data_IF_511706927927
#
_entry.id   IF_511706927927
#
_cell.length_a   1.000
_cell.length_b   1.000
_cell.length_c   1.000
_cell.angle_alpha   90.00
_cell.angle_beta   90.00
_cell.angle_gamma   90.00
#
_symmetry.space_group_name_H-M   'P 1'
#
loop_
_entity.id
_entity.type
_entity.pdbx_description
1 polymer ?
#
# COMPACT_ATOMS: atom_id res chain seq x y z
N UNK A 1 -21.16 -24.64 -25.17
CA UNK A 1 -19.44 -25.37 -24.69
C UNK A 1 -19.08 -24.82 -23.52
N UNK A 2 -18.92 -25.94 -22.71
CA UNK A 2 -18.06 -25.22 -20.92
C UNK A 2 -16.90 -25.24 -20.84
N UNK A 3 -16.70 -24.32 -20.23
CA UNK A 3 -14.48 -24.64 -20.30
C UNK A 3 -14.13 -26.20 -19.43
N UNK A 4 -14.92 -26.42 -18.58
CA UNK A 4 -15.06 -27.49 -17.49
C UNK A 4 -14.18 -28.73 -17.56
N UNK A 5 -13.95 -28.81 -18.92
CA UNK A 5 -12.47 -30.00 -19.24
C UNK A 5 -11.17 -29.72 -19.15
N UNK A 6 -11.50 -28.21 -18.94
CA UNK A 6 -10.02 -27.64 -18.62
C UNK A 6 -9.26 -27.67 -17.11
N UNK A 7 -10.38 -27.89 -16.17
CA UNK A 7 -10.42 -28.35 -15.06
C UNK A 7 -10.75 -29.48 -14.80
N UNK A 8 -10.75 -30.70 -15.03
CA UNK A 8 -10.78 -31.89 -15.42
C UNK A 8 -9.46 -32.95 -15.27
N UNK A 9 -8.87 -33.44 -14.78
CA UNK A 9 -7.67 -34.24 -14.84
C UNK A 9 -7.72 -35.51 -14.12
N UNK A 10 -7.65 -36.42 -14.64
CA UNK A 10 -7.65 -37.79 -14.59
C UNK A 10 -9.01 -38.70 -13.57
N UNK A 11 -10.17 -37.71 -14.04
CA UNK A 11 -11.30 -37.88 -14.10
C UNK A 11 -12.07 -36.99 -12.52
N UNK A 12 -11.38 -35.76 -12.42
CA UNK A 12 -11.64 -35.18 -11.48
C UNK A 12 -11.46 -33.88 -11.74
N UNK A 13 -12.96 -33.11 -11.11
CA UNK A 13 -13.03 -31.67 -11.72
C UNK A 13 -12.25 -31.02 -10.26
N UNK A 14 -11.20 -30.18 -10.38
CA UNK A 14 -10.72 -29.23 -9.39
C UNK A 14 -11.41 -27.88 -9.52
N UNK A 15 -11.37 -27.13 -8.36
CA UNK A 15 -12.01 -25.93 -8.15
C UNK A 15 -11.41 -24.52 -8.96
N UNK A 16 -10.33 -24.68 -9.06
CA UNK A 16 -9.18 -23.68 -10.39
C UNK A 16 -8.74 -24.31 -11.48
N UNK A 17 -8.82 -23.94 -12.51
CA UNK A 17 -7.79 -23.97 -13.92
C UNK A 17 -6.45 -24.35 -12.89
N UNK A 18 -5.34 -23.37 -12.41
CA UNK A 18 -4.66 -23.46 -11.61
C UNK A 18 -4.44 -24.80 -11.16
N UNK A 19 -5.39 -25.14 -10.37
CA UNK A 19 -5.49 -26.83 -9.31
C UNK A 19 -5.48 -27.74 -10.38
N UNK A 20 -5.76 -27.62 -11.75
CA UNK A 20 -5.52 -28.17 -12.82
C UNK A 20 -4.48 -28.61 -13.70
N UNK A 21 -3.80 -27.44 -13.79
CA UNK A 21 -2.42 -27.45 -14.33
C UNK A 21 -1.49 -27.72 -13.00
N UNK A 22 -1.55 -27.46 -12.05
CA UNK A 22 -0.62 -28.22 -11.23
C UNK A 22 -0.80 -29.79 -11.18
N UNK A 23 -2.04 -30.59 -11.27
CA UNK A 23 -2.14 -32.06 -11.22
C UNK A 23 -1.52 -32.25 -12.50
N UNK A 24 -0.96 -31.62 -13.45
CA UNK A 24 -0.83 -32.00 -14.58
C UNK A 24 0.41 -31.85 -14.72
N UNK A 25 1.18 -31.35 -13.90
CA UNK A 25 2.42 -30.94 -14.22
C UNK A 25 3.08 -30.16 -14.92
N UNK A 26 1.99 -29.09 -14.96
CA UNK A 26 2.28 -28.30 -16.46
C UNK A 26 2.89 -26.94 -15.66
N UNK A 27 2.72 -26.66 -14.36
CA UNK A 27 3.38 -25.32 -13.58
C UNK A 27 5.05 -25.39 -13.31
N UNK A 28 5.56 -24.66 -13.41
CA UNK A 28 7.00 -24.90 -13.19
C UNK A 28 7.30 -24.68 -11.36
N UNK A 29 7.85 -25.92 -10.96
CA UNK A 29 8.28 -26.31 -9.65
C UNK A 29 8.83 -24.55 -9.14
N UNK A 30 7.92 -24.85 -7.71
CA UNK A 30 8.41 -23.57 -6.80
C UNK A 30 9.84 -23.84 -6.30
N UNK A 31 10.24 -24.89 -6.70
CA UNK A 31 12.21 -24.62 -6.72
C UNK A 31 12.64 -23.69 -6.55
N UNK A 32 12.56 -22.73 -7.20
CA UNK A 32 13.41 -21.54 -7.49
C UNK A 32 12.80 -20.22 -6.14
N UNK A 33 11.95 -20.30 -6.04
CA UNK A 33 11.32 -19.68 -4.79
C UNK A 33 11.95 -20.01 -3.65
N UNK A 34 11.74 -21.44 -3.45
CA UNK A 34 12.61 -21.99 -2.53
C UNK A 34 14.16 -22.19 -2.01
N UNK A 35 14.67 -21.74 -3.31
CA UNK A 35 16.31 -21.69 -3.13
C UNK A 35 16.23 -20.37 -3.37
N UNK A 36 15.28 -19.54 -3.74
CA UNK A 36 15.73 -17.88 -3.30
C UNK A 36 15.39 -17.52 -2.05
N UNK A 37 14.91 -18.31 -1.51
CA UNK A 37 14.48 -17.69 0.01
C UNK A 37 15.09 -18.96 0.87
N UNK A 38 15.95 -19.93 0.96
CA UNK A 38 16.97 -20.76 1.35
C UNK A 38 18.03 -19.50 1.22
N UNK A 39 18.69 -19.13 -0.06
CA UNK A 39 20.01 -17.95 -0.02
C UNK A 39 20.00 -16.98 0.53
N UNK A 40 18.55 -16.25 0.81
CA UNK A 40 18.50 -15.20 1.78
C UNK A 40 18.81 -15.28 3.25
N UNK A 41 18.13 -17.03 3.47
CA UNK A 41 18.03 -17.08 4.99
C UNK A 41 19.88 -16.50 5.22
N UNK A 42 20.71 -16.78 4.97
CA UNK A 42 21.86 -16.91 5.23
C UNK A 42 22.42 -15.71 5.71
N UNK A 43 22.15 -14.38 4.57
CA UNK A 43 22.69 -13.25 4.92
C UNK A 43 21.71 -11.87 5.08
N UNK A 44 20.35 -12.73 5.16
CA UNK A 44 19.41 -11.34 5.29
C UNK A 44 18.51 -11.58 7.02
N UNK A 45 18.09 -10.27 7.21
CA UNK A 45 17.36 -10.61 8.44
C UNK A 45 15.66 -10.30 8.32
N UNK A 46 15.15 -11.04 9.28
CA UNK A 46 14.00 -11.55 8.93
C UNK A 46 12.90 -10.28 8.74
N UNK A 47 13.09 -8.96 8.70
CA UNK A 47 12.55 -7.55 8.20
C UNK A 47 12.78 -8.12 6.80
N UNK A 48 13.87 -8.44 5.79
CA UNK A 48 14.08 -8.28 4.66
C UNK A 48 13.69 -9.75 3.79
N UNK A 49 13.55 -10.79 4.51
CA UNK A 49 13.32 -12.57 4.14
C UNK A 49 11.30 -11.98 4.01
N UNK A 50 10.95 -11.03 4.96
CA UNK A 50 9.62 -10.60 4.73
C UNK A 50 9.10 -9.63 3.85
N UNK A 51 10.12 -9.11 2.89
CA UNK A 51 9.81 -8.06 1.80
C UNK A 51 10.21 -8.59 0.34
N UNK A 52 10.86 -9.83 0.53
CA UNK A 52 11.20 -10.81 -0.52
C UNK A 52 10.29 -11.57 -0.38
N UNK A 53 9.45 -12.20 0.28
CA UNK A 53 8.49 -12.95 0.59
C UNK A 53 7.03 -12.04 -0.29
N UNK A 54 6.79 -11.22 0.31
CA UNK A 54 5.57 -10.20 -0.20
C UNK A 54 6.00 -10.37 -1.93
N UNK A 55 7.44 -9.78 -2.28
CA UNK A 55 8.05 -9.69 -3.59
C UNK A 55 7.28 -10.62 -4.76
N UNK A 56 7.95 -12.21 -4.66
CA UNK A 56 7.33 -13.26 -4.68
C UNK A 56 6.02 -13.38 -4.55
N UNK A 57 4.91 -13.10 -3.66
CA UNK A 57 3.33 -13.50 -3.85
C UNK A 57 2.89 -12.39 -4.64
N UNK A 58 3.19 -11.16 -4.89
CA UNK A 58 2.43 -10.26 -5.14
C UNK A 58 2.76 -10.68 -7.00
N UNK A 59 4.26 -10.55 -7.11
CA UNK A 59 4.86 -10.56 -9.07
C UNK A 59 4.97 -11.79 -9.09
N UNK A 60 5.03 -12.54 -8.43
CA UNK A 60 6.00 -14.42 -9.27
C UNK A 60 4.65 -15.43 -8.89
N UNK A 61 3.18 -15.04 -8.28
CA UNK A 61 2.33 -16.34 -8.12
C UNK A 61 2.59 -17.29 -8.03
N UNK A 62 3.13 -18.06 -7.27
CA UNK A 62 3.94 -19.71 -6.96
C UNK A 62 2.42 -20.01 -6.90
N UNK A 63 2.81 -21.03 -7.14
CA UNK A 63 1.94 -22.79 -7.35
C UNK A 63 1.64 -22.47 -6.05
N UNK A 64 2.30 -22.90 -4.81
CA UNK A 64 1.89 -23.29 -3.59
C UNK A 64 2.61 -22.16 -2.57
N UNK A 65 1.69 -20.92 -2.50
CA UNK A 65 2.04 -19.93 -1.55
C UNK A 65 2.39 -20.19 -0.03
N UNK A 66 1.16 -21.48 0.32
CA UNK A 66 0.95 -21.99 2.03
C UNK A 66 2.29 -22.81 2.01
N UNK A 67 2.63 -23.66 1.00
CA UNK A 67 3.33 -24.28 1.17
C UNK A 67 4.76 -23.37 1.09
N UNK A 68 5.44 -22.65 0.86
CA UNK A 68 6.27 -21.87 0.82
C UNK A 68 6.61 -21.14 1.89
N UNK A 69 5.33 -20.52 2.61
CA UNK A 69 5.37 -20.05 3.97
C UNK A 69 5.10 -21.02 4.90
N UNK A 70 4.53 -22.01 4.89
CA UNK A 70 5.03 -22.97 6.13
C UNK A 70 6.38 -23.37 6.21
N UNK A 71 7.33 -23.77 5.14
CA UNK A 71 8.24 -23.84 4.97
C UNK A 71 9.34 -23.33 5.93
N UNK A 72 9.03 -21.59 5.72
CA UNK A 72 10.04 -20.87 6.03
C UNK A 72 9.54 -19.23 6.93
N UNK A 73 7.78 -19.98 7.58
CA UNK A 73 7.21 -18.91 8.56
C UNK A 73 8.66 -18.69 9.84
N UNK A 74 9.35 -19.59 10.02
CA UNK A 74 10.52 -19.55 11.57
C UNK A 74 11.25 -18.30 11.11
N UNK A 75 12.09 -18.53 10.51
CA UNK A 75 12.60 -17.61 9.60
C UNK A 75 12.26 -16.19 9.50
N UNK A 76 10.89 -15.99 8.63
CA UNK A 76 10.46 -14.89 8.78
C UNK A 76 9.40 -14.46 10.01
N UNK A 77 9.95 -15.21 11.08
CA UNK A 77 9.31 -14.36 12.30
C UNK A 77 10.31 -14.45 13.61
N UNK A 78 11.73 -14.83 13.27
CA UNK A 78 12.49 -14.82 14.12
C UNK A 78 12.50 -13.18 15.30
N UNK A 79 12.69 -12.22 14.33
CA UNK A 79 12.83 -10.57 15.05
C UNK A 79 11.68 -10.90 15.98
N UNK A 80 10.49 -11.75 15.39
CA UNK A 80 9.13 -11.72 16.06
C UNK A 80 9.57 -12.31 17.65
N UNK A 81 9.57 -13.96 16.94
CA UNK A 81 9.74 -14.33 18.20
C UNK A 81 11.27 -13.87 19.46
N UNK A 82 11.64 -12.94 19.29
CA UNK A 82 13.26 -12.50 20.14
C UNK A 82 12.29 -10.98 20.35
N UNK A 83 11.67 -10.17 19.84
CA UNK A 83 10.90 -8.95 20.55
C UNK A 83 10.39 -9.92 21.56
N UNK A 84 9.44 -10.72 21.50
CA UNK A 84 8.14 -11.25 22.54
C UNK A 84 8.78 -12.20 23.58
N UNK A 85 9.98 -12.58 23.27
CA UNK A 85 11.40 -13.12 24.73
C UNK A 85 12.15 -11.97 25.17
N UNK A 86 12.37 -10.87 24.84
CA UNK A 86 13.16 -9.73 25.78
C UNK A 86 12.09 -8.88 26.30
N UNK A 87 10.25 -8.67 25.62
CA UNK A 87 9.36 -7.95 26.43
C UNK A 87 9.12 -8.54 27.41
N UNK A 88 8.49 -10.39 27.49
CA UNK A 88 7.98 -11.02 28.41
C UNK A 88 9.38 -11.49 29.29
N UNK A 89 10.59 -11.49 29.26
CA UNK A 89 11.51 -11.77 29.96
C UNK A 89 11.73 -13.56 30.09
N UNK A 90 10.84 -14.20 28.90
CA UNK A 90 10.73 -15.15 28.57
C UNK A 90 11.64 -16.22 28.02
N UNK A 91 12.81 -16.41 27.81
CA UNK A 91 13.63 -17.20 26.88
C UNK A 91 13.13 -18.51 26.54
N UNK A 92 12.57 -19.02 26.89
CA UNK A 92 12.08 -20.65 26.88
C UNK A 92 11.08 -20.45 26.11
N UNK A 93 10.25 -18.73 25.36
CA UNK A 93 9.06 -19.30 24.67
C UNK A 93 9.55 -19.86 23.29
N UNK A 94 8.49 -20.39 22.65
CA UNK A 94 9.05 -21.19 21.64
C UNK A 94 8.14 -20.49 20.76
N UNK A 95 8.36 -20.97 19.09
CA UNK A 95 7.12 -20.44 18.18
C UNK A 95 5.88 -21.14 18.53
N UNK A 96 4.70 -20.21 18.51
CA UNK A 96 3.52 -20.38 18.69
C UNK A 96 2.45 -19.99 17.27
N UNK A 97 0.79 -20.03 17.50
CA UNK A 97 0.31 -19.55 16.13
C UNK A 97 0.45 -17.89 16.50
N UNK A 98 0.19 -17.24 17.29
CA UNK A 98 0.38 -15.95 18.06
C UNK A 98 1.64 -14.96 17.30
N UNK A 99 2.67 -16.12 16.94
CA UNK A 99 4.18 -15.39 16.68
C UNK A 99 3.80 -14.96 15.15
N UNK A 100 3.53 -16.36 14.53
CA UNK A 100 3.17 -16.80 12.94
C UNK A 100 1.90 -15.54 12.46
N UNK A 101 1.30 -15.56 13.18
CA UNK A 101 0.01 -14.65 13.35
C UNK A 101 0.37 -13.08 12.89
N UNK A 102 1.52 -12.49 13.92
CA UNK A 102 1.83 -11.15 14.04
C UNK A 102 3.25 -11.19 12.31
N UNK A 103 3.70 -12.28 11.78
CA UNK A 103 4.19 -12.13 10.77
C UNK A 103 3.19 -12.14 9.66
N UNK A 104 2.05 -12.63 9.55
CA UNK A 104 1.10 -12.79 8.94
C UNK A 104 0.65 -11.57 9.14
N UNK A 105 0.70 -10.43 9.69
CA UNK A 105 -0.13 -9.56 9.82
C UNK A 105 1.10 -8.10 9.12
N UNK A 106 2.15 -8.33 9.15
CA UNK A 106 3.15 -7.27 8.67
C UNK A 106 3.40 -7.61 7.43
N UNK A 107 3.48 -9.07 7.04
CA UNK A 107 3.20 -9.59 5.21
C UNK A 107 1.89 -8.81 5.00
N UNK A 108 0.36 -9.00 5.38
CA UNK A 108 -0.59 -8.21 5.12
C UNK A 108 -0.31 -6.89 4.91
N UNK A 109 0.15 -6.50 5.69
CA UNK A 109 0.02 -4.57 5.58
C UNK A 109 0.66 -4.22 4.83
N UNK A 110 2.19 -5.38 4.34
CA UNK A 110 3.25 -4.64 3.58
C UNK A 110 2.51 -5.12 1.80
N UNK A 111 1.67 -5.96 1.82
CA UNK A 111 0.86 -6.43 0.53
C UNK A 111 -0.15 -5.15 0.50
N UNK A 112 -0.49 -4.80 1.60
CA UNK A 112 -1.71 -3.71 1.06
C UNK A 112 -0.81 -2.39 0.96
N UNK A 113 0.44 -1.80 1.17
CA UNK A 113 1.35 -0.88 0.29
C UNK A 113 1.24 -0.89 -1.00
N UNK A 114 1.58 -1.70 -1.63
CA UNK A 114 1.86 -2.45 -2.63
C UNK A 114 0.91 -2.58 -4.01
N UNK A 115 -0.41 -3.29 -3.31
CA UNK A 115 -1.82 -3.60 -4.07
C UNK A 115 -3.09 -3.65 -3.01
N UNK A 116 -4.26 -3.65 -3.61
CA UNK A 116 -5.43 -3.88 -3.06
C UNK A 116 -5.95 -5.70 -3.01
N UNK A 117 -5.19 -6.23 -2.83
CA UNK A 117 -5.27 -7.48 -2.17
C UNK A 117 -4.48 -8.16 -1.21
N UNK A 118 -5.74 -8.97 -0.64
CA UNK A 118 -5.10 -9.56 0.36
C UNK A 118 -4.42 -11.25 0.85
N UNK A 119 -4.23 -11.47 1.88
CA UNK A 119 -3.81 -12.57 2.11
C UNK A 119 -4.40 -13.54 1.42
N UNK A 120 -5.46 -13.82 2.19
CA UNK A 120 -6.86 -14.97 1.38
C UNK A 120 -6.94 -14.75 -0.52
N UNK A 121 -6.48 -13.49 -1.00
CA UNK A 121 -6.06 -14.15 -2.23
C UNK A 121 -5.32 -14.74 -2.70
N UNK A 122 -3.83 -14.72 -2.27
CA UNK A 122 -2.92 -15.65 -2.34
C UNK A 122 -3.18 -16.79 -1.68
N UNK A 123 -4.43 -17.55 -1.45
CA UNK A 123 -4.33 -18.78 -0.58
C UNK A 123 -3.68 -18.98 0.32
N UNK A 124 -3.24 -17.88 1.60
CA UNK A 124 -2.93 -17.91 2.86
C UNK A 124 -4.49 -17.76 4.35
N UNK A 125 -3.75 -17.94 5.21
CA UNK A 125 -4.69 -17.65 6.24
C UNK A 125 -5.01 -16.30 6.48
N UNK A 126 -5.84 -15.91 6.69
CA UNK A 126 -6.25 -14.77 6.75
C UNK A 126 -5.64 -14.21 7.99
N UNK A 127 -4.79 -13.47 8.20
CA UNK A 127 -4.44 -12.53 9.48
C UNK A 127 -5.34 -12.31 10.93
N UNK A 128 -5.56 -12.74 11.81
CA UNK A 128 -6.46 -12.36 13.04
C UNK A 128 -5.84 -11.06 13.43
N UNK A 129 -5.91 -9.89 13.15
CA UNK A 129 -5.86 -9.11 13.95
C UNK A 129 -6.39 -8.66 15.36
N UNK A 130 -5.87 -9.13 16.39
CA UNK A 130 -6.50 -9.23 17.80
C UNK A 130 -6.37 -7.51 17.82
N UNK A 131 -7.34 -6.80 17.65
CA UNK A 131 -8.00 -5.29 18.18
C UNK A 131 -7.57 -4.95 19.32
N UNK A 132 -6.80 -5.84 20.27
CA UNK A 132 -6.86 -5.72 22.02
C UNK A 132 -5.47 -5.13 22.22
N UNK A 133 -4.76 -5.61 21.37
CA UNK A 133 -3.38 -5.25 21.38
C UNK A 133 -3.04 -4.38 20.79
N UNK A 134 -3.27 -3.33 20.36
CA UNK A 134 -3.20 -2.29 19.51
C UNK A 134 -3.11 -0.99 20.71
N UNK A 135 -2.43 -0.11 21.01
CA UNK A 135 -2.28 0.79 21.69
C UNK A 135 -3.27 1.74 21.68
N UNK A 136 -4.40 1.66 22.73
CA UNK A 136 -5.85 2.24 22.96
C UNK A 136 -6.06 3.83 21.61
N UNK A 137 -4.67 4.70 21.60
CA UNK A 137 -4.91 5.87 20.98
C UNK A 137 -4.40 5.30 19.63
N UNK A 138 -3.93 4.35 18.84
CA UNK A 138 -3.69 3.59 17.58
C UNK A 138 -5.04 3.29 17.34
N UNK A 139 -6.00 2.48 18.13
CA UNK A 139 -7.39 2.05 18.05
C UNK A 139 -8.06 2.98 17.72
N UNK A 140 -7.97 4.29 18.25
CA UNK A 140 -8.66 5.60 18.32
C UNK A 140 -8.77 5.84 16.91
N UNK A 141 -7.33 6.05 16.53
CA UNK A 141 -6.77 6.93 15.10
C UNK A 141 -7.07 5.60 13.97
N UNK A 142 -7.41 4.47 13.78
CA UNK A 142 -7.67 3.80 12.97
C UNK A 142 -9.52 3.42 12.64
N UNK A 143 -10.60 4.16 14.22
CA UNK A 143 -11.67 4.23 13.65
C UNK A 143 -11.88 5.07 12.37
N UNK A 144 -12.63 4.65 11.27
CA UNK A 144 -13.03 5.40 10.66
C UNK A 144 -13.83 6.76 11.03
N UNK A 145 -13.24 7.72 11.43
CA UNK A 145 -14.08 9.42 11.86
C UNK A 145 -15.73 8.78 11.16
N UNK A 146 -16.45 8.65 12.04
CA UNK A 146 -17.76 9.03 11.93
C UNK A 146 -18.48 10.38 11.60
N UNK A 147 -18.31 10.64 10.13
CA UNK A 147 -19.06 12.05 9.76
C UNK A 147 -20.72 12.22 10.71
N UNK A 148 -21.54 11.83 10.89
CA UNK A 148 -22.22 12.03 11.91
C UNK A 148 -22.21 12.23 13.45
N UNK A 149 -21.40 11.41 14.06
CA UNK A 149 -21.04 11.73 14.89
C UNK A 149 -19.82 12.98 15.39
N UNK A 150 -19.31 13.29 14.69
CA UNK A 150 -18.33 14.60 14.45
C UNK A 150 -19.10 15.82 14.11
N UNK A 151 -20.27 15.73 13.59
CA UNK A 151 -20.88 16.60 12.73
C UNK A 151 -21.58 17.01 14.23
N UNK A 152 -22.41 15.89 14.98
CA UNK A 152 -22.80 16.32 16.44
C UNK A 152 -22.29 17.03 17.05
N UNK A 153 -21.18 16.37 17.72
CA UNK A 153 -20.29 16.70 18.55
C UNK A 153 -19.46 17.95 18.30
N UNK A 154 -19.76 18.72 16.69
CA UNK A 154 -19.08 20.16 16.50
C UNK A 154 -20.29 21.34 16.40
N UNK A 155 -21.68 20.81 16.32
CA UNK A 155 -22.60 21.26 16.29
C UNK A 155 -22.82 21.38 17.85
N UNK A 156 -22.53 20.76 19.04
CA UNK A 156 -22.55 21.01 20.28
C UNK A 156 -21.40 21.20 21.32
N UNK A 157 -20.08 21.38 20.22
CA UNK A 157 -18.95 22.10 21.26
C UNK A 157 -18.96 23.62 20.30
N UNK A 158 -19.23 23.67 18.90
CA UNK A 158 -18.99 25.09 18.53
C UNK A 158 -19.32 25.96 19.44
N UNK A 159 -20.71 26.22 19.62
CA UNK A 159 -21.23 27.43 20.47
C UNK A 159 -20.35 27.78 21.82
N UNK A 160 -19.44 26.66 22.33
CA UNK A 160 -19.07 26.70 23.44
C UNK A 160 -17.32 27.18 23.87
N UNK A 161 -17.44 27.36 22.44
CA UNK A 161 -15.65 28.32 22.03
C UNK A 161 -16.01 29.27 22.96
N UNK A 162 -14.59 29.95 23.07
CA UNK A 162 -14.05 31.04 23.59
C UNK A 162 -13.71 31.63 22.70
N UNK A 163 -13.64 33.14 22.42
CA UNK A 163 -13.74 34.35 21.34
C UNK A 163 -12.36 33.90 20.76
N UNK A 164 -11.13 33.70 21.48
CA UNK A 164 -10.32 33.26 20.57
C UNK A 164 -10.28 32.14 19.74
N UNK A 165 -10.58 30.67 20.27
CA UNK A 165 -10.82 29.52 19.94
C UNK A 165 -11.70 29.70 18.30
N UNK A 166 -12.64 30.61 18.85
CA UNK A 166 -13.38 30.65 18.03
C UNK A 166 -13.18 31.73 16.32
N UNK A 167 -12.25 32.54 17.18
CA UNK A 167 -11.19 33.72 15.62
C UNK A 167 -10.50 32.28 15.31
N UNK A 168 -9.59 31.86 15.51
CA UNK A 168 -8.62 30.62 15.34
C UNK A 168 -9.29 29.38 14.20
N UNK A 169 -10.36 28.83 14.91
CA UNK A 169 -11.00 28.17 14.08
C UNK A 169 -11.78 28.33 13.06
N UNK A 170 -11.93 29.43 12.85
CA UNK A 170 -12.69 30.83 11.38
C UNK A 170 -11.28 30.72 10.73
N UNK A 171 -10.12 30.94 11.41
CA UNK A 171 -8.90 31.04 10.27
C UNK A 171 -8.68 30.13 9.63
N UNK A 172 -8.60 29.14 10.66
CA UNK A 172 -8.28 27.48 9.86
C UNK A 172 -9.25 27.14 8.95
N UNK A 173 -10.43 27.67 9.19
CA UNK A 173 -11.75 26.79 8.18
C UNK A 173 -11.50 27.96 6.81
N UNK A 174 -11.12 29.15 6.66
CA UNK A 174 -10.78 29.85 5.76
C UNK A 174 -9.53 29.57 4.94
N UNK A 175 -8.29 29.19 5.98
CA UNK A 175 -7.46 28.93 5.24
C UNK A 175 -7.40 27.80 4.47
N UNK A 176 -7.71 26.61 5.31
CA UNK A 176 -8.12 25.21 4.13
C UNK A 176 -8.91 25.31 3.29
N UNK A 177 -10.43 25.97 2.98
CA UNK A 177 -10.99 26.80 2.09
C UNK A 177 -10.20 27.06 0.86
N UNK A 178 -9.15 28.10 1.11
CA UNK A 178 -8.18 28.52 0.22
C UNK A 178 -7.20 27.50 -0.24
N UNK A 179 -6.53 26.86 0.55
CA UNK A 179 -5.70 26.09 0.05
C UNK A 179 -6.27 24.64 -0.50
N UNK A 180 -7.75 24.35 -0.06
CA UNK A 180 -8.38 23.49 -1.37
C UNK A 180 -8.28 23.78 -2.61
N UNK A 181 -8.67 25.50 -2.78
CA UNK A 181 -8.93 26.01 -4.57
C UNK A 181 -7.69 25.77 -5.08
N UNK A 182 -6.89 26.31 -4.23
CA UNK A 182 -5.49 26.56 -4.71
C UNK A 182 -5.13 25.21 -5.05
N UNK A 183 -5.30 23.81 -4.29
CA UNK A 183 -4.61 22.74 -4.68
C UNK A 183 -5.84 21.88 -6.00
N UNK A 184 -6.93 22.55 -6.29
CA UNK A 184 -7.76 22.01 -7.02
C UNK A 184 -7.49 23.05 -8.70
N UNK A 185 -6.85 24.36 -8.21
CA UNK A 185 -6.19 25.17 -9.39
C UNK A 185 -4.68 24.79 -9.89
N UNK A 186 -3.95 24.17 -8.92
CA UNK A 186 -2.67 23.56 -9.72
C UNK A 186 -3.11 22.36 -10.24
N UNK A 187 -3.70 21.75 -9.57
CA UNK A 187 -4.62 20.40 -10.84
C UNK A 187 -4.79 20.19 -11.93
N UNK A 188 -5.95 21.55 -12.15
CA UNK A 188 -6.44 22.35 -13.30
C UNK A 188 -5.24 23.04 -14.23
N UNK A 189 -3.94 23.52 -13.99
CA UNK A 189 -2.82 23.90 -14.26
C UNK A 189 -1.79 22.81 -15.26
N UNK A 190 -1.93 21.78 -14.45
CA UNK A 190 -1.00 20.41 -14.89
C UNK A 190 -1.48 19.90 -16.74
N UNK A 191 -3.12 20.55 -16.62
CA UNK A 191 -2.93 19.77 -18.07
C UNK A 191 -2.10 19.96 -19.46
N UNK A 192 -1.06 18.50 -19.77
CA UNK A 192 -0.35 19.74 -20.45
C UNK A 192 -0.82 20.30 -22.08
N UNK A 193 0.14 21.07 -22.20
CA UNK A 193 0.20 21.93 -23.23
C UNK A 193 1.07 21.36 -24.80
N UNK A 194 0.31 20.17 -25.20
CA UNK A 194 0.95 19.28 -25.73
C UNK A 194 0.08 18.44 -26.56
N UNK A 195 -1.18 18.40 -27.21
CA UNK A 195 -1.68 17.64 -28.21
C UNK A 195 -2.54 18.54 -29.26
N UNK A 196 -1.67 18.77 -30.49
CA UNK A 196 -2.44 19.67 -31.47
C UNK A 196 -3.73 19.41 -32.05
N UNK A 197 -4.16 20.02 -32.66
CA UNK A 197 -5.68 20.05 -33.27
C UNK A 197 -6.04 20.54 -34.26
N UNK A 198 -4.81 21.10 -35.20
CA UNK A 198 -5.28 22.24 -36.58
C UNK A 198 -6.80 22.00 -36.71
N UNK A 199 -7.52 23.37 -36.44
CA UNK A 199 -8.26 23.77 -37.42
C UNK A 199 -8.53 25.35 -37.32
N UNK A 200 -8.32 26.09 -38.58
CA UNK A 200 -9.11 27.36 -38.92
C UNK A 200 -8.29 28.59 -38.66
N UNK A 201 -7.89 29.44 -38.41
CA UNK A 201 -7.87 30.44 -39.12
C UNK A 201 -8.76 31.38 -39.57
N UNK A 202 -9.95 32.28 -39.50
CA UNK A 202 -10.84 32.92 -40.36
C UNK A 202 -10.33 33.96 -40.24
N UNK A 203 -10.17 35.22 -41.33
CA UNK A 203 -9.51 35.60 -41.90
C UNK A 203 -10.15 37.56 -40.81
N UNK A 204 -9.13 38.27 -40.59
CA UNK A 204 -9.35 39.74 -39.99
C UNK A 204 -8.55 40.09 -39.26
N UNK A 205 -7.25 40.91 -40.00
CA UNK A 205 -7.20 42.40 -39.61
C UNK A 205 -5.76 42.84 -38.84
N UNK A 206 -5.00 43.10 -39.22
CA UNK A 206 -4.11 44.10 -38.45
C UNK A 206 -2.41 43.41 -38.40
N UNK A 207 -1.48 43.64 -39.02
CA UNK A 207 -0.12 43.52 -39.04
C UNK A 207 0.18 45.39 -38.06
N UNK A 208 1.26 44.49 -37.53
CA UNK A 208 2.62 45.46 -37.13
C UNK A 208 3.41 44.43 -36.55
N UNK A 209 4.63 44.50 -37.34
CA UNK A 209 6.02 44.23 -37.36
C UNK A 209 6.30 45.07 -35.24
N UNK A 210 7.20 44.47 -34.85
CA UNK A 210 8.92 44.71 -35.42
C UNK A 210 9.54 43.88 -33.79
N UNK A 211 10.68 43.14 -34.17
CA UNK A 211 12.17 42.94 -33.68
C UNK A 211 11.91 41.65 -32.31
N UNK A 212 12.91 40.73 -32.28
CA UNK A 212 13.63 39.82 -31.29
C UNK A 212 14.29 41.02 -30.57
N UNK A 213 14.65 41.13 -29.37
CA UNK A 213 16.03 40.91 -29.06
C UNK A 213 16.20 40.50 -27.64
N UNK A 214 16.59 39.33 -27.61
CA UNK A 214 17.09 38.24 -26.36
C UNK A 214 17.88 39.27 -25.70
N UNK A 215 17.53 38.87 -24.12
CA UNK A 215 18.12 39.96 -23.03
C UNK A 215 18.54 38.59 -22.22
N UNK A 216 19.66 37.92 -22.17
CA UNK A 216 20.41 37.49 -20.77
C UNK A 216 20.44 38.34 -19.76
N UNK A 217 19.99 37.69 -18.65
CA UNK A 217 20.25 38.13 -17.26
C UNK A 217 20.76 36.94 -16.20
N UNK A 218 21.95 36.57 -16.66
CA UNK A 218 22.87 35.99 -15.46
C UNK A 218 23.42 37.19 -14.87
N UNK A 219 22.71 37.27 -13.32
CA UNK A 219 23.59 38.14 -12.42
C UNK A 219 24.26 37.50 -11.40
N UNK A 220 25.47 36.64 -10.84
CA UNK A 220 26.10 36.63 -9.99
C UNK A 220 26.76 37.92 -9.46
N UNK A 221 26.19 37.66 -7.61
CA UNK A 221 27.11 38.72 -6.88
C UNK A 221 26.57 38.26 -5.41
N UNK A 222 27.15 37.69 -4.67
CA UNK A 222 28.44 38.14 -3.71
C UNK A 222 28.19 37.86 -2.79
N UNK A 223 29.68 37.73 -1.55
CA UNK A 223 29.53 37.13 -0.07
C UNK A 223 29.69 38.30 0.68
N UNK A 224 29.53 38.20 1.69
CA UNK A 224 29.66 38.27 2.95
C UNK A 224 29.31 37.48 4.42
#
# INVERSE_FOLDING_TARGET
MSFQHLRTVNGVIFQTYQGACKELGLLEGDEHWQNTMSDAIISEPATKLRELFTTILIFCQPSDPLELWNKFRDALCEDILNRMRNENQDMTLAYNDDIYNDGLIIIEDKIHEISDKSLTDFGLPAAKRNNSLLDPLEVALRKPYNLNDLNEYITENEPRLVNDQLNFNKTLKITMINNSKQNQLASALTAPAGAAGERRCQAGGGCSSTRYHAARLTCAVGPY
#
